data_IF_085038404327
#
_entry.id   IF_085038404327
#
_cell.length_a   1.000
_cell.length_b   1.000
_cell.length_c   1.000
_cell.angle_alpha   90.00
_cell.angle_beta   90.00
_cell.angle_gamma   90.00
#
_symmetry.space_group_name_H-M   'P 1'
#
loop_
_entity.id
_entity.type
_entity.pdbx_description
1 polymer ?
#
# COMPACT_ATOMS: atom_id res chain seq x y z
N UNK A 1 -22.61 38.76 -31.31
CA UNK A 1 -24.06 37.53 -30.78
C UNK A 1 -22.34 36.55 -31.57
N UNK A 2 -22.41 36.02 -30.09
CA UNK A 2 -21.28 34.49 -29.72
C UNK A 2 -22.09 33.30 -29.76
N UNK A 3 -22.01 32.51 -30.56
CA UNK A 3 -22.49 31.09 -30.77
C UNK A 3 -22.47 30.40 -29.55
N UNK A 4 -24.22 30.10 -28.94
CA UNK A 4 -24.14 28.86 -27.87
C UNK A 4 -23.63 27.88 -28.56
N UNK A 5 -22.54 27.14 -27.18
CA UNK A 5 -22.12 25.46 -27.81
C UNK A 5 -22.59 24.59 -25.99
N UNK A 6 -23.36 24.07 -27.36
CA UNK A 6 -23.90 22.84 -26.40
C UNK A 6 -23.28 21.63 -26.47
N UNK A 7 -22.41 20.61 -25.22
CA UNK A 7 -22.27 19.59 -25.38
C UNK A 7 -23.08 18.98 -23.70
N UNK A 8 -23.85 18.15 -24.50
CA UNK A 8 -24.24 17.06 -24.51
C UNK A 8 -23.84 15.87 -23.32
N UNK A 9 -25.23 15.58 -22.63
CA UNK A 9 -25.82 14.21 -21.28
C UNK A 9 -24.35 13.14 -21.84
N UNK A 10 -23.85 12.76 -20.49
CA UNK A 10 -22.94 11.32 -20.44
C UNK A 10 -24.23 10.38 -19.62
N UNK A 11 -25.13 9.80 -20.05
CA UNK A 11 -25.98 8.98 -19.36
C UNK A 11 -25.07 8.02 -19.50
N UNK A 12 -24.55 7.22 -19.13
CA UNK A 12 -23.50 6.00 -18.74
C UNK A 12 -23.33 5.67 -17.23
N UNK A 13 -23.30 4.72 -16.47
CA UNK A 13 -24.09 3.56 -17.02
C UNK A 13 -24.91 3.07 -15.08
N UNK A 14 -25.85 2.17 -15.73
CA UNK A 14 -26.84 1.38 -14.78
C UNK A 14 -25.90 0.59 -13.91
N UNK A 15 -26.62 0.77 -12.44
CA UNK A 15 -26.60 0.09 -11.59
C UNK A 15 -26.95 -1.53 -11.58
N UNK A 16 -25.65 -2.37 -12.05
CA UNK A 16 -25.81 -3.81 -12.03
C UNK A 16 -25.82 -3.90 -11.15
N UNK A 17 -26.54 -4.70 -9.95
CA UNK A 17 -26.53 -5.56 -9.37
C UNK A 17 -25.30 -6.50 -8.84
N UNK A 18 -24.40 -6.65 -7.28
CA UNK A 18 -23.41 -7.42 -6.76
C UNK A 18 -23.85 -8.51 -7.02
N UNK A 19 -23.81 -9.22 -7.93
CA UNK A 19 -23.88 -10.96 -7.70
C UNK A 19 -23.19 -11.40 -6.34
N UNK A 20 -24.02 -12.24 -6.11
CA UNK A 20 -24.03 -13.44 -4.54
C UNK A 20 -22.11 -13.82 -4.58
N UNK A 21 -21.82 -13.19 -3.51
CA UNK A 21 -20.57 -14.15 -3.44
C UNK A 21 -20.66 -15.58 -2.58
N UNK A 22 -20.84 -16.70 -3.77
CA UNK A 22 -20.97 -18.22 -3.28
C UNK A 22 -19.28 -18.47 -3.57
N UNK A 23 -18.69 -18.76 -1.97
CA UNK A 23 -17.59 -19.68 -2.22
C UNK A 23 -17.44 -19.82 -0.55
N UNK A 24 -18.14 -20.46 -0.03
CA UNK A 24 -18.61 -20.84 1.29
C UNK A 24 -16.93 -22.01 1.68
N UNK A 25 -16.04 -21.52 1.92
CA UNK A 25 -15.00 -22.03 2.34
C UNK A 25 -15.07 -23.56 2.85
N UNK A 26 -15.03 -24.75 2.35
CA UNK A 26 -15.08 -26.00 2.54
C UNK A 26 -13.66 -26.45 2.01
N UNK A 27 -12.55 -26.55 3.45
CA UNK A 27 -11.46 -27.15 3.45
C UNK A 27 -11.94 -28.16 4.94
N UNK A 28 -12.15 -29.35 3.67
CA UNK A 28 -12.66 -30.60 4.23
C UNK A 28 -11.23 -31.49 5.18
N UNK A 29 -10.94 -31.55 6.48
CA UNK A 29 -10.07 -31.72 7.52
C UNK A 29 -9.42 -32.74 6.90
N UNK A 30 -8.15 -33.21 6.36
CA UNK A 30 -7.52 -34.74 6.31
C UNK A 30 -6.13 -34.38 7.31
N UNK A 31 -6.25 -35.48 7.70
CA UNK A 31 -5.04 -35.50 9.02
C UNK A 31 -3.93 -35.82 8.38
N UNK A 32 -2.89 -35.08 8.84
CA UNK A 32 -1.52 -35.12 7.93
C UNK A 32 -0.42 -35.00 9.51
N UNK A 33 -0.32 -36.63 10.00
CA UNK A 33 0.68 -36.56 11.01
C UNK A 33 2.18 -36.73 10.30
N UNK A 34 2.48 -35.72 10.31
CA UNK A 34 4.20 -35.16 10.28
C UNK A 34 4.49 -34.40 11.05
N UNK A 35 5.93 -34.95 12.47
CA UNK A 35 6.37 -34.72 12.71
C UNK A 35 7.27 -33.65 12.05
N UNK A 36 7.35 -32.27 12.28
CA UNK A 36 8.29 -31.34 12.04
C UNK A 36 8.29 -30.24 13.63
N UNK A 37 9.26 -29.82 14.37
CA UNK A 37 9.32 -29.18 14.83
C UNK A 37 9.96 -27.83 14.09
N UNK A 38 8.98 -27.36 13.27
CA UNK A 38 9.05 -25.93 12.63
C UNK A 38 8.47 -25.21 14.03
N UNK A 39 10.13 -23.84 14.08
CA UNK A 39 9.57 -22.83 14.88
C UNK A 39 8.61 -21.86 14.08
N UNK A 40 7.85 -21.74 13.97
CA UNK A 40 6.72 -21.45 13.17
C UNK A 40 6.95 -19.57 13.11
N UNK A 41 7.31 -19.03 12.90
CA UNK A 41 7.34 -17.50 12.65
C UNK A 41 6.46 -16.66 13.49
N UNK A 42 6.82 -16.28 13.92
CA UNK A 42 5.60 -15.29 15.18
C UNK A 42 4.55 -14.67 14.36
N UNK A 43 3.49 -15.03 14.17
CA UNK A 43 2.68 -14.68 13.71
C UNK A 43 2.17 -13.41 14.05
N UNK A 44 2.83 -11.88 13.77
CA UNK A 44 1.91 -11.05 13.54
C UNK A 44 0.88 -10.70 14.04
N UNK A 45 0.30 -10.43 15.92
CA UNK A 45 -0.83 -10.40 16.29
C UNK A 45 -1.82 -9.22 15.65
N UNK A 46 -3.07 -9.76 14.63
CA UNK A 46 -3.94 -8.67 13.93
C UNK A 46 -3.95 -7.50 15.31
N UNK A 47 -3.55 -6.35 15.08
CA UNK A 47 -3.68 -5.06 15.77
C UNK A 47 -5.47 -4.96 15.19
N UNK A 48 -6.60 -5.12 16.07
CA UNK A 48 -7.87 -4.48 15.25
C UNK A 48 -7.78 -3.42 15.11
N UNK A 49 -7.41 -2.32 16.18
CA UNK A 49 -7.12 -0.83 16.00
C UNK A 49 -6.57 -0.18 14.56
N UNK A 50 -5.46 -0.70 14.36
CA UNK A 50 -4.55 -0.68 13.04
C UNK A 50 -5.55 -0.56 11.79
N UNK A 51 -7.06 -1.50 11.70
CA UNK A 51 -7.23 -1.39 10.74
C UNK A 51 -9.01 -1.19 11.13
N UNK A 52 -9.26 -0.49 11.72
CA UNK A 52 -10.19 0.21 12.33
C UNK A 52 -10.58 1.30 11.25
N UNK A 53 -12.10 1.24 11.08
CA UNK A 53 -12.69 2.22 10.08
C UNK A 53 -12.05 3.55 10.34
N UNK A 54 -11.43 3.90 11.20
CA UNK A 54 -11.39 5.77 11.56
C UNK A 54 -9.58 5.64 11.25
N UNK A 55 -8.76 4.28 11.24
CA UNK A 55 -7.47 4.48 11.15
C UNK A 55 -7.62 4.30 9.36
N UNK A 56 -8.32 3.33 8.97
CA UNK A 56 -8.58 3.14 7.53
C UNK A 56 -8.84 4.74 6.57
N UNK A 57 -9.37 5.51 6.96
CA UNK A 57 -9.98 6.90 6.62
C UNK A 57 -8.50 7.77 6.67
N UNK A 58 -8.16 7.56 8.18
CA UNK A 58 -6.89 8.73 8.57
C UNK A 58 -5.51 8.53 7.44
N UNK A 59 -5.22 7.01 7.37
CA UNK A 59 -4.09 6.57 6.14
C UNK A 59 -4.63 6.99 4.68
N UNK A 60 -6.04 6.79 4.01
CA UNK A 60 -6.13 7.15 2.80
C UNK A 60 -6.31 8.45 2.38
N UNK A 61 -6.27 9.25 3.58
CA UNK A 61 -6.05 10.94 3.52
C UNK A 61 -5.00 11.21 3.45
N UNK A 62 -3.95 10.30 4.06
CA UNK A 62 -2.45 10.92 3.85
C UNK A 62 -1.86 10.47 2.42
N UNK A 63 -2.42 9.07 2.21
CA UNK A 63 -1.72 8.20 0.84
C UNK A 63 -1.78 9.48 -0.39
N UNK A 64 -2.07 10.41 -0.30
CA UNK A 64 -2.42 11.27 -1.96
C UNK A 64 -0.87 12.09 -1.74
N UNK A 65 -0.91 12.20 -0.88
CA UNK A 65 0.34 13.48 0.08
C UNK A 65 1.21 12.79 -0.16
N UNK A 66 1.87 11.83 0.54
CA UNK A 66 2.70 10.36 0.11
C UNK A 66 3.49 9.75 -1.14
N UNK A 67 2.13 10.00 -2.13
CA UNK A 67 2.59 9.84 -3.36
C UNK A 67 2.79 10.32 -4.00
N UNK A 68 2.87 12.23 -4.05
CA UNK A 68 2.69 13.40 -4.89
C UNK A 68 4.44 13.33 -4.49
N UNK A 69 4.82 13.79 -3.17
CA UNK A 69 6.25 14.15 -3.11
C UNK A 69 6.90 12.74 -3.16
N UNK A 70 7.01 11.51 -3.07
CA UNK A 70 7.21 10.29 -3.71
C UNK A 70 7.34 10.43 -5.59
N UNK A 71 6.73 11.05 -6.21
CA UNK A 71 6.53 11.46 -6.71
C UNK A 71 7.77 12.39 -7.96
N UNK A 72 7.56 13.74 -6.70
CA UNK A 72 8.32 14.36 -7.04
C UNK A 72 10.04 14.68 -6.59
N UNK A 73 10.47 13.58 -5.61
CA UNK A 73 11.34 13.08 -5.47
C UNK A 73 12.21 12.30 -6.74
N UNK A 74 11.02 11.64 -7.35
CA UNK A 74 11.45 10.50 -8.65
C UNK A 74 12.23 11.28 -9.92
N UNK A 75 11.24 12.59 -9.66
CA UNK A 75 11.34 13.72 -10.62
C UNK A 75 12.96 14.51 -10.66
N UNK A 76 12.81 14.57 -9.18
CA UNK A 76 14.35 15.67 -9.00
C UNK A 76 15.25 14.96 -8.34
N UNK A 77 15.13 13.67 -8.27
CA UNK A 77 16.01 12.81 -7.82
C UNK A 77 16.74 13.60 -6.32
N UNK A 78 16.14 14.34 -5.70
CA UNK A 78 16.27 14.61 -4.23
C UNK A 78 15.61 13.76 -3.08
N UNK A 79 16.68 13.64 -2.34
CA UNK A 79 15.75 12.33 -1.21
C UNK A 79 15.30 13.02 -0.74
N UNK A 80 13.68 12.41 -0.19
CA UNK A 80 13.04 12.80 0.80
C UNK A 80 13.02 12.88 2.30
N UNK A 81 14.07 12.26 2.38
CA UNK A 81 14.85 12.24 3.82
C UNK A 81 13.94 10.75 4.27
N UNK A 82 15.06 9.75 5.47
CA UNK A 82 14.25 8.62 5.96
C UNK A 82 13.08 8.70 6.44
N UNK A 83 12.77 9.74 7.44
CA UNK A 83 11.80 9.59 8.25
C UNK A 83 10.51 10.19 7.80
N UNK A 84 10.78 10.35 6.30
CA UNK A 84 9.60 10.66 5.65
C UNK A 84 9.55 9.50 4.97
N UNK A 85 10.04 8.57 4.32
CA UNK A 85 10.13 7.17 3.43
C UNK A 85 9.40 6.33 4.59
N UNK A 86 9.76 6.09 6.14
CA UNK A 86 9.39 5.42 7.42
C UNK A 86 7.96 5.64 7.30
N UNK A 87 6.94 6.94 7.22
CA UNK A 87 6.43 7.49 7.69
C UNK A 87 5.10 6.74 6.75
N UNK A 88 5.73 6.74 5.65
CA UNK A 88 4.82 6.45 4.10
C UNK A 88 4.97 5.16 4.11
N UNK A 89 6.07 4.38 4.27
CA UNK A 89 6.38 2.90 4.36
C UNK A 89 5.55 2.08 5.58
N UNK A 90 4.73 2.47 6.62
CA UNK A 90 3.98 2.53 7.43
C UNK A 90 2.58 2.15 6.98
N UNK A 91 2.42 3.14 6.56
CA UNK A 91 1.01 3.59 6.16
C UNK A 91 0.00 2.49 5.01
N UNK A 92 0.26 2.65 3.76
CA UNK A 92 0.03 1.84 2.81
C UNK A 92 0.92 0.69 2.00
N UNK A 93 1.06 -0.65 1.79
CA UNK A 93 1.33 -1.21 1.31
C UNK A 93 1.49 -0.60 -0.24
N UNK A 94 1.21 -0.07 -1.27
CA UNK A 94 1.22 0.75 -2.36
C UNK A 94 1.89 1.44 -2.22
N UNK A 95 2.45 2.30 -1.36
CA UNK A 95 3.63 3.29 -1.02
C UNK A 95 5.15 2.49 -0.70
N UNK A 96 4.80 1.01 0.00
CA UNK A 96 6.29 1.17 -0.25
C UNK A 96 6.53 0.13 -1.34
N UNK A 97 5.38 -0.38 -2.17
CA UNK A 97 6.08 -0.76 -3.50
C UNK A 97 6.80 0.57 -4.29
N UNK A 98 6.69 1.88 -4.31
CA UNK A 98 6.81 2.79 -5.12
C UNK A 98 8.10 3.06 -3.85
N UNK A 99 8.36 3.00 -2.90
CA UNK A 99 9.48 3.55 -2.21
C UNK A 99 10.82 2.91 -2.33
N UNK A 100 9.72 1.52 -2.43
CA UNK A 100 10.97 0.14 -3.27
C UNK A 100 11.74 0.44 -4.15
N UNK A 101 11.22 0.59 -5.49
CA UNK A 101 11.40 1.06 -6.66
C UNK A 101 12.82 2.59 -6.95
N UNK A 102 12.23 3.32 -5.85
CA UNK A 102 12.96 5.01 -5.50
C UNK A 102 14.13 4.42 -5.02
N UNK A 103 14.05 3.44 -4.11
CA UNK A 103 15.87 3.21 -3.34
C UNK A 103 16.48 2.29 -4.54
N UNK A 104 16.03 1.20 -5.65
CA UNK A 104 16.43 0.64 -6.49
C UNK A 104 16.77 1.61 -7.27
N UNK A 105 16.24 3.28 -7.91
CA UNK A 105 16.76 3.95 -8.94
C UNK A 105 17.89 5.24 -7.94
N UNK A 106 17.94 5.40 -6.95
CA UNK A 106 18.48 6.00 -5.84
C UNK A 106 19.34 5.51 -5.02
N UNK A 107 20.25 4.44 -5.22
CA UNK A 107 20.98 3.93 -4.08
C UNK A 107 21.72 5.00 -3.00
N UNK A 108 21.94 5.69 -3.90
CA UNK A 108 23.11 7.28 -3.28
C UNK A 108 22.32 7.69 -2.02
N UNK A 109 21.40 7.61 -1.88
CA UNK A 109 20.68 8.17 -0.54
C UNK A 109 20.93 7.24 0.66
N UNK A 110 21.13 6.34 0.84
CA UNK A 110 21.92 5.65 1.08
C UNK A 110 20.59 4.49 2.47
N UNK A 111 19.74 4.28 1.90
CA UNK A 111 18.56 3.66 2.55
C UNK A 111 17.96 2.27 2.01
N UNK A 112 18.65 1.32 3.20
CA UNK A 112 18.13 0.62 2.23
C UNK A 112 16.73 -0.64 3.58
N UNK A 113 16.62 -1.64 2.46
CA UNK A 113 15.27 -2.39 2.75
C UNK A 113 15.65 -3.81 3.39
N UNK A 114 15.79 -3.78 4.75
CA UNK A 114 16.47 -5.29 5.42
C UNK A 114 15.18 -5.95 6.02
N UNK A 115 15.12 -7.26 5.75
CA UNK A 115 14.16 -8.17 5.96
C UNK A 115 12.44 -7.29 6.21
N UNK A 116 12.39 -6.64 5.41
CA UNK A 116 11.14 -5.81 5.02
C UNK A 116 11.10 -4.69 5.81
N UNK A 117 12.09 -3.80 6.65
CA UNK A 117 11.85 -2.54 7.24
C UNK A 117 13.28 -1.98 6.71
N UNK A 118 12.54 -0.41 6.68
CA UNK A 118 13.75 0.56 5.90
C UNK A 118 14.30 0.63 7.08
N UNK A 119 15.93 0.91 7.11
CA UNK A 119 17.12 1.35 7.70
C UNK A 119 17.80 2.16 6.60
N UNK A 120 18.56 3.24 7.53
CA UNK A 120 19.18 3.83 7.49
C UNK A 120 20.42 3.67 7.16
N UNK A 121 21.35 3.59 6.13
CA UNK A 121 22.79 2.73 6.42
C UNK A 121 24.02 3.51 6.14
N UNK A 122 23.91 4.99 6.46
CA UNK A 122 24.67 5.95 6.50
C UNK A 122 24.92 6.43 8.02
N UNK A 123 24.87 5.39 9.09
CA UNK A 123 25.05 5.66 10.01
C UNK A 123 26.23 4.41 10.71
#
# INVERSE_FOLDING_TARGET
MYSAIANQTLEQVEQGNPTSLLVENSVSGGEIKAVHEDSFSAASVPNPEKWSHEAIVARSNMRPECMQKLKVAANSGENPGFEYLLSCWQDDPALQIVIKKLLVKFPQWGIAIVDGVLVDWEE
#
